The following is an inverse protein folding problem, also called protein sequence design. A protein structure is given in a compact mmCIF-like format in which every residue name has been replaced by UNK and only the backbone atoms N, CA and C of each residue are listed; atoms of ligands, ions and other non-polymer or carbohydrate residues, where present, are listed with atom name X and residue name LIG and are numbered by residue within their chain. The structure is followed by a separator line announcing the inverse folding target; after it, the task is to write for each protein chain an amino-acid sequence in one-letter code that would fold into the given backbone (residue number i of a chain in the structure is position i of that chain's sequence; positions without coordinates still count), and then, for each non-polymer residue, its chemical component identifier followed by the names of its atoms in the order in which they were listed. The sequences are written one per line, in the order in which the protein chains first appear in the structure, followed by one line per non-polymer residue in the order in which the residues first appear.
data_IF_845879902784
#
_entry.id   IF_845879902784
#
_cell.length_a   1.000
_cell.length_b   1.000
_cell.length_c   1.000
_cell.angle_alpha   90.00
_cell.angle_beta   90.00
_cell.angle_gamma   90.00
#
_symmetry.space_group_name_H-M   'P 1'
#
loop_
_entity.id
_entity.type
_entity.pdbx_description
1 polymer ?
#
# COMPACT_ATOMS: atom_id res chain seq x y z
N UNK A 1 -32.60 -9.47 -3.90
CA UNK A 1 -32.15 -8.07 -4.05
C UNK A 1 -31.09 -8.61 -4.30
N UNK A 2 -30.47 -7.55 -5.46
CA UNK A 2 -28.89 -7.31 -5.64
C UNK A 2 -28.34 -6.92 -5.00
N UNK A 3 -27.53 -6.47 -3.99
CA UNK A 3 -26.93 -5.87 -3.31
C UNK A 3 -25.67 -5.15 -4.00
N UNK A 4 -26.09 -4.18 -4.06
CA UNK A 4 -24.72 -3.16 -5.47
C UNK A 4 -23.32 -3.69 -4.22
N UNK A 5 -22.37 -4.47 -4.66
CA UNK A 5 -21.46 -4.47 -4.64
C UNK A 5 -20.35 -3.62 -4.95
N UNK A 6 -20.22 -2.72 -4.07
CA UNK A 6 -19.38 -1.22 -3.87
C UNK A 6 -17.70 -2.54 -4.09
N UNK A 7 -17.58 -2.24 -5.76
CA UNK A 7 -16.81 -2.62 -6.48
C UNK A 7 -15.14 -1.56 -6.28
N UNK A 8 -15.64 -0.40 -5.93
CA UNK A 8 -14.38 0.41 -5.39
C UNK A 8 -13.67 0.43 -4.09
N UNK A 9 -14.33 -0.87 -3.57
CA UNK A 9 -13.39 -1.51 -2.61
C UNK A 9 -12.05 -2.14 -2.89
N UNK A 10 -11.27 -1.53 -3.46
CA UNK A 10 -9.61 -2.50 -3.49
C UNK A 10 -9.33 -3.60 -3.37
N UNK A 11 -9.82 -4.63 -4.73
CA UNK A 11 -9.56 -6.46 -4.91
C UNK A 11 -8.24 -6.08 -4.74
N UNK A 12 -7.97 -7.43 -3.80
CA UNK A 12 -6.52 -7.45 -2.95
C UNK A 12 -5.28 -7.42 -4.19
N UNK A 13 -4.44 -7.29 -3.82
CA UNK A 13 -2.98 -7.37 -4.89
C UNK A 13 -2.33 -8.13 -4.49
N UNK A 14 -2.28 -9.20 -5.21
CA UNK A 14 -0.91 -10.23 -5.63
C UNK A 14 0.36 -9.37 -5.82
N UNK A 15 1.24 -9.07 -5.07
CA UNK A 15 3.23 -8.80 -5.26
C UNK A 15 3.57 -9.40 -5.92
N UNK A 16 3.07 -9.61 -7.35
CA UNK A 16 3.75 -10.26 -8.26
C UNK A 16 4.73 -9.69 -9.21
N UNK A 17 5.65 -10.33 -10.11
CA UNK A 17 5.97 -9.77 -11.34
C UNK A 17 4.95 -9.45 -12.28
N UNK A 18 4.30 -10.29 -12.75
CA UNK A 18 2.93 -9.58 -13.13
C UNK A 18 2.30 -8.52 -12.95
N UNK A 19 2.12 -8.21 -11.57
CA UNK A 19 1.80 -6.85 -10.74
C UNK A 19 2.08 -5.88 -11.03
N UNK A 20 3.62 -6.36 -11.09
CA UNK A 20 4.36 -4.87 -10.88
C UNK A 20 4.69 -4.37 -12.08
N UNK A 21 4.96 -5.32 -13.08
CA UNK A 21 4.75 -5.06 -14.73
C UNK A 21 3.42 -4.14 -15.40
N UNK A 22 1.97 -4.54 -14.97
CA UNK A 22 1.06 -3.58 -14.96
C UNK A 22 1.02 -2.31 -13.96
N UNK A 23 1.45 -2.31 -12.94
CA UNK A 23 1.42 -0.93 -12.03
C UNK A 23 2.59 0.07 -12.43
N UNK A 24 3.96 -0.13 -13.00
CA UNK A 24 5.39 0.52 -13.70
C UNK A 24 4.11 0.89 -14.79
N UNK A 25 3.74 0.23 -16.14
CA UNK A 25 2.88 0.60 -16.66
C UNK A 25 2.43 1.91 -16.40
N UNK A 26 1.12 1.61 -15.73
CA UNK A 26 0.25 2.63 -15.72
C UNK A 26 0.56 3.95 -14.88
N UNK A 27 1.94 3.97 -13.63
CA UNK A 27 1.87 4.89 -13.70
C UNK A 27 3.02 5.41 -14.45
N UNK A 28 4.13 5.11 -15.33
CA UNK A 28 4.41 5.71 -16.53
C UNK A 28 3.23 6.57 -17.13
N UNK A 29 2.27 5.86 -17.21
CA UNK A 29 1.63 5.93 -18.20
C UNK A 29 0.84 7.92 -17.88
N UNK A 30 0.34 7.71 -16.76
CA UNK A 30 0.15 8.64 -15.54
C UNK A 30 0.95 10.07 -15.69
N UNK A 31 1.98 9.39 -15.51
CA UNK A 31 3.28 10.60 -15.14
C UNK A 31 3.58 10.85 -16.36
N UNK A 32 3.58 10.52 -17.74
CA UNK A 32 4.07 11.12 -19.48
C UNK A 32 2.85 12.08 -19.10
N UNK A 33 1.63 11.78 -19.12
CA UNK A 33 0.27 12.57 -19.60
C UNK A 33 0.07 13.98 -18.17
N UNK A 34 0.78 13.77 -17.12
CA UNK A 34 0.76 15.00 -15.77
C UNK A 34 2.24 15.97 -16.35
N UNK A 35 3.33 14.56 -17.00
CA UNK A 35 4.34 15.66 -16.97
C UNK A 35 5.18 15.75 -15.75
N UNK A 36 4.73 14.99 -15.04
CA UNK A 36 5.54 14.70 -13.68
C UNK A 36 5.46 13.79 -12.69
N UNK A 37 6.53 13.55 -11.91
CA UNK A 37 6.93 12.01 -10.78
C UNK A 37 5.09 12.12 -10.06
N UNK A 38 4.75 10.89 -9.67
CA UNK A 38 3.42 11.33 -8.68
C UNK A 38 4.23 9.96 -7.61
N UNK A 39 3.05 9.96 -6.94
CA UNK A 39 3.04 9.41 -5.21
C UNK A 39 2.29 8.35 -5.53
N UNK A 40 2.17 6.71 -5.14
CA UNK A 40 1.59 5.48 -5.48
C UNK A 40 1.58 5.62 -4.05
N UNK A 41 -0.10 5.27 -3.06
CA UNK A 41 0.26 5.07 -1.39
C UNK A 41 -0.03 3.56 -1.57
N UNK A 42 0.32 2.82 -0.20
CA UNK A 42 0.13 1.95 0.44
C UNK A 42 -1.22 1.60 0.53
N UNK A 43 -2.50 0.63 0.49
CA UNK A 43 -3.53 0.52 1.17
C UNK A 43 -3.55 -0.42 1.71
N UNK A 44 -4.95 0.44 2.07
CA UNK A 44 -5.52 -1.36 3.04
C UNK A 44 -6.33 -2.83 2.19
N UNK A 45 -5.18 -3.59 2.39
CA UNK A 45 -5.49 -4.46 1.97
C UNK A 45 -6.68 -5.59 3.02
N UNK A 46 -7.99 -6.15 2.07
CA UNK A 46 -8.84 -7.00 2.94
C UNK A 46 -8.69 -8.30 2.84
N UNK A 47 -7.80 -9.13 2.27
CA UNK A 47 -7.29 -10.35 2.06
C UNK A 47 -6.08 -10.20 1.49
N UNK A 48 -5.18 -11.39 2.24
CA UNK A 48 -3.91 -11.34 1.77
C UNK A 48 -4.11 -12.64 0.60
N UNK A 49 -3.20 -12.51 -0.27
CA UNK A 49 -3.14 -13.46 -1.48
C UNK A 49 -1.83 -14.48 -0.62
N UNK A 50 -2.04 -15.76 -1.60
CA UNK A 50 -1.02 -16.81 -0.78
C UNK A 50 0.36 -16.77 -1.83
N UNK A 51 0.09 -15.97 -2.71
CA UNK A 51 1.42 -15.85 -4.07
C UNK A 51 1.86 -14.51 -4.37
N UNK A 52 3.04 -14.58 -3.31
CA UNK A 52 3.58 -13.37 -3.63
C UNK A 52 5.16 -13.54 -4.08
N UNK A 53 5.74 -12.70 -4.94
CA UNK A 53 6.82 -12.48 -5.21
C UNK A 53 7.85 -11.85 -4.53
N UNK A 54 7.62 -10.97 -4.36
CA UNK A 54 7.73 -9.89 -2.98
C UNK A 54 7.16 -9.60 -1.84
N UNK A 55 7.83 -9.02 -0.93
CA UNK A 55 7.34 -8.61 0.05
C UNK A 55 6.80 -7.17 -0.10
N UNK A 56 5.77 -6.82 0.31
CA UNK A 56 5.55 -5.47 0.09
C UNK A 56 5.90 -4.24 0.02
N UNK A 57 7.09 -4.02 1.00
CA UNK A 57 7.99 -3.07 1.05
C UNK A 57 9.01 -3.49 -0.45
N UNK A 58 9.39 -4.45 -0.73
CA UNK A 58 9.95 -4.74 -1.98
C UNK A 58 9.15 -4.43 -2.82
N UNK A 59 7.97 -4.58 -2.98
CA UNK A 59 7.21 -4.85 -4.36
C UNK A 59 7.04 -2.90 -4.80
N UNK A 60 6.72 -1.69 -3.57
CA UNK A 60 7.19 -0.29 -3.74
C UNK A 60 8.21 0.09 -3.88
N UNK A 61 9.71 -0.51 -3.58
CA UNK A 61 10.82 -0.21 -3.55
C UNK A 61 11.04 -0.17 -5.26
N UNK A 62 10.64 -1.74 -5.88
CA UNK A 62 11.06 -1.64 -6.89
C UNK A 62 10.59 -1.24 -8.10
N UNK A 63 8.87 -0.95 -7.83
CA UNK A 63 8.21 0.12 -8.77
C UNK A 63 8.25 1.14 -8.76
N UNK A 64 8.88 2.06 -7.62
CA UNK A 64 9.74 3.45 -7.75
C UNK A 64 11.19 3.30 -8.31
N UNK A 65 11.65 2.05 -8.57
CA UNK A 65 13.20 2.14 -9.12
C UNK A 65 12.79 2.09 -10.99
N UNK A 66 11.72 1.34 -11.21
CA UNK A 66 11.47 1.54 -12.93
C UNK A 66 10.31 1.98 -13.06
N UNK A 67 9.58 2.93 -12.13
CA UNK A 67 8.43 4.02 -12.73
C UNK A 67 9.40 5.67 -12.25
N UNK A 68 10.00 5.32 -11.23
CA UNK A 68 10.23 6.70 -11.15
C UNK A 68 9.09 7.31 -10.01
N UNK A 69 8.34 6.96 -9.64
CA UNK A 69 7.50 7.69 -8.83
C UNK A 69 8.23 7.32 -7.33
N UNK A 70 7.32 8.18 -6.33
CA UNK A 70 7.76 7.65 -4.88
C UNK A 70 6.72 7.41 -4.36
N UNK A 71 6.42 7.27 -2.84
CA UNK A 71 5.65 6.40 -2.08
C UNK A 71 5.03 7.54 -1.39
N UNK A 72 3.63 7.60 -0.70
CA UNK A 72 2.83 8.59 -0.34
C UNK A 72 2.53 7.44 0.98
N UNK A 73 3.31 7.41 1.89
CA UNK A 73 3.28 5.88 3.11
C UNK A 73 1.87 6.33 3.96
N UNK A 74 1.14 5.80 3.53
CA UNK A 74 0.05 5.54 5.15
C UNK A 74 0.32 4.82 6.24
N UNK A 75 1.01 4.90 7.53
CA UNK A 75 1.28 4.78 8.61
C UNK A 75 -0.42 3.98 9.20
N UNK A 76 -1.56 4.75 8.78
CA UNK A 76 -2.74 4.06 9.65
C UNK A 76 -3.22 3.22 8.79
N UNK A 77 -2.93 2.73 6.86
CA UNK A 77 -3.22 1.59 6.10
C UNK A 77 -2.77 -0.03 6.93
N UNK A 78 -1.37 0.62 7.26
CA UNK A 78 0.02 -0.55 7.51
C UNK A 78 -0.80 -1.45 9.33
N UNK A 79 -0.75 -0.22 10.14
CA UNK A 79 -2.04 -0.79 11.30
C UNK A 79 -3.34 -1.25 10.93
N UNK A 80 -4.20 -0.81 10.20
CA UNK A 80 -5.36 -1.24 9.98
C UNK A 80 -4.73 -2.89 9.31
N UNK A 81 -4.12 -2.95 8.38
CA UNK A 81 -3.73 -4.01 7.92
C UNK A 81 -3.17 -4.91 8.86
N UNK A 82 -2.26 -4.72 9.99
CA UNK A 82 -2.09 -5.68 10.75
C UNK A 82 -3.58 -6.24 11.78
N UNK A 83 -3.81 -4.94 12.21
CA UNK A 83 -4.43 -5.78 13.32
C UNK A 83 -6.07 -6.58 12.41
N UNK A 84 -6.20 -6.58 10.90
CA UNK A 84 -7.24 -7.24 10.16
C UNK A 84 -6.59 -8.93 10.27
N UNK A 85 -5.22 -8.63 9.78
CA UNK A 85 -4.39 -10.24 10.05
C UNK A 85 -4.16 -10.72 11.05
N UNK A 86 -4.79 -10.29 12.28
CA UNK A 86 -5.15 -11.07 13.49
C UNK A 86 -3.47 -11.29 13.74
N UNK A 87 -2.57 -10.19 13.44
CA UNK A 87 -1.21 -10.12 14.41
C UNK A 87 -1.58 -9.70 15.85
N UNK A 88 -0.64 -10.84 16.38
CA UNK A 88 -0.71 -10.43 18.23
C UNK A 88 -0.12 -9.15 18.30
N UNK A 89 1.05 -8.57 17.86
CA UNK A 89 1.77 -7.78 18.23
C UNK A 89 1.54 -6.22 16.45
N UNK A 90 0.72 -5.81 16.51
CA UNK A 90 0.30 -4.91 15.30
C UNK A 90 1.99 -4.00 15.50
N UNK A 91 1.88 -3.65 16.09
CA UNK A 91 2.45 -2.14 16.39
C UNK A 91 4.19 -2.92 16.12
N UNK A 92 4.62 -3.92 16.26
CA UNK A 92 6.17 -4.63 16.09
C UNK A 92 5.86 -5.07 14.41
N UNK A 93 4.67 -5.43 13.94
CA UNK A 93 4.84 -5.65 12.85
C UNK A 93 5.10 -4.70 11.71
N UNK A 94 3.90 -3.65 11.81
CA UNK A 94 4.06 -2.32 11.36
C UNK A 94 5.78 -1.67 10.93
N UNK A 95 6.04 -1.85 12.48
CA UNK A 95 8.05 -1.41 12.85
C UNK A 95 8.52 -2.10 11.53
N UNK A 96 8.57 -3.70 11.83
CA UNK A 96 9.32 -4.46 10.77
C UNK A 96 9.28 -3.79 9.38
N UNK A 97 7.90 -3.69 8.60
CA UNK A 97 7.26 -3.25 7.57
C UNK A 97 8.16 -2.07 7.14
N UNK A 98 8.16 -1.41 8.04
CA UNK A 98 9.04 0.04 7.94
C UNK A 98 10.41 -0.43 8.09
N UNK A 99 11.20 -1.09 8.62
CA UNK A 99 12.60 -1.33 8.71
C UNK A 99 12.87 -2.42 7.77
N UNK A 100 12.17 -2.87 6.72
CA UNK A 100 11.98 -3.72 5.78
C UNK A 100 11.95 -2.54 4.80
N UNK A 101 11.35 -1.62 4.55
CA UNK A 101 11.50 -0.67 3.47
C UNK A 101 12.55 0.50 3.39
N UNK A 102 12.76 0.52 4.67
CA UNK A 102 14.26 1.59 4.66
C UNK A 102 15.62 0.95 4.16
N UNK A 103 15.33 -0.58 4.49
CA UNK A 103 16.63 -1.61 4.28
C UNK A 103 16.91 -1.73 2.43
N UNK A 104 15.22 -1.50 1.92
CA UNK A 104 14.82 -2.17 0.43
C UNK A 104 14.86 -0.68 -0.43
N UNK A 105 14.48 0.24 -0.14
CA UNK A 105 13.81 1.78 -0.46
C UNK A 105 15.10 2.01 -1.08
N UNK A 106 14.83 3.07 -2.67
CA UNK A 106 15.74 4.47 -2.72
C UNK A 106 15.64 5.76 -1.51
N UNK A 107 16.58 6.11 -1.56
CA UNK A 107 16.44 6.82 -0.02
C UNK A 107 15.54 8.06 0.03
N UNK A 108 15.15 8.65 -1.08
CA UNK A 108 13.82 9.28 -1.11
C UNK A 108 12.65 8.73 -1.48
N UNK A 109 12.55 7.88 -1.52
CA UNK A 109 11.25 6.88 -1.88
C UNK A 109 10.28 7.54 -1.28
N UNK A 110 10.34 7.79 0.08
CA UNK A 110 9.17 8.55 0.82
C UNK A 110 8.87 10.22 0.75
N UNK A 111 7.52 10.67 0.26
CA UNK A 111 7.68 11.72 -0.54
C UNK A 111 6.23 12.19 0.44
N UNK A 112 6.20 11.78 0.91
CA UNK A 112 4.77 12.31 2.13
C UNK A 112 4.59 10.81 2.88
N UNK A 113 3.79 11.36 3.96
CA UNK A 113 3.53 10.47 5.20
C UNK A 113 2.28 11.14 5.62
N UNK A 114 1.02 10.48 4.82
CA UNK A 114 -0.04 10.17 5.96
C UNK A 114 -0.31 9.26 7.44
N UNK A 115 -0.51 10.25 8.29
CA UNK A 115 -0.80 9.77 9.98
C UNK A 115 -2.35 10.02 10.17
N UNK A 116 -3.05 9.56 9.99
CA UNK A 116 -4.50 9.98 10.34
C UNK A 116 -5.21 9.08 11.76
N UNK A 117 -5.56 9.21 12.54
CA UNK A 117 -6.00 8.93 13.82
C UNK A 117 -7.38 7.99 13.60
N UNK A 118 -7.06 6.75 14.03
CA UNK A 118 -8.14 5.72 13.81
C UNK A 118 -9.30 5.98 14.44
N UNK A 119 -10.30 6.07 14.15
CA UNK A 119 -12.10 5.79 14.82
C UNK A 119 -12.09 4.01 14.72
N UNK A 120 -12.94 3.76 16.10
CA UNK A 120 -13.44 2.37 16.55
C UNK A 120 -14.71 2.59 15.92
N UNK A 121 -15.54 1.40 15.10
CA UNK A 121 -17.16 1.57 15.40
C UNK A 121 -17.04 -0.03 14.96
N UNK A 122 -17.61 -0.77 15.94
CA UNK A 122 -17.87 -1.94 16.11
C UNK A 122 -17.49 -2.96 14.77
N UNK A 123 -16.36 -3.82 15.28
CA UNK A 123 -15.46 -5.04 14.36
C UNK A 123 -14.93 -4.36 13.12
N UNK A 124 -14.96 -2.82 12.84
CA UNK A 124 -14.25 -2.52 11.87
C UNK A 124 -13.05 -1.33 11.91
N UNK A 125 -12.18 -1.13 11.93
CA UNK A 125 -11.45 0.11 12.03
C UNK A 125 -11.38 1.21 10.37
N UNK A 126 -12.01 2.30 10.28
CA UNK A 126 -12.38 2.98 9.28
C UNK A 126 -11.59 4.31 9.16
N UNK A 127 -10.77 4.65 7.97
CA UNK A 127 -9.91 5.68 8.19
C UNK A 127 -11.01 6.55 7.15
N UNK A 128 -10.70 8.02 8.50
CA UNK A 128 -11.72 9.65 8.29
C UNK A 128 -10.74 10.40 7.82
N UNK A 129 -10.48 10.37 6.53
CA UNK A 129 -9.75 11.76 6.14
C UNK A 129 -10.38 13.20 6.08
N UNK A 130 -10.35 13.26 8.12
CA UNK A 130 -11.44 14.58 7.84
C UNK A 130 -10.03 15.93 8.51
#
# INVERSE_FOLDING_TARGET
GRGSVHANDLLPIAFTQGALTVFVANVQRVQERLRRPILVENLSTYLDFAEHDFSEPEFFAELSRRSGCGLLLDVNNLMVNALNAGVDDALAAVCAWLDELARCAPPDLVGEIHLAGHSRQHELIIDDHS
#
